data_IF_156456262049
#
_entry.id   IF_156456262049
#
_cell.length_a   1.000
_cell.length_b   1.000
_cell.length_c   1.000
_cell.angle_alpha   90.00
_cell.angle_beta   90.00
_cell.angle_gamma   90.00
#
_symmetry.space_group_name_H-M   'P 1'
#
loop_
_entity.id
_entity.type
_entity.pdbx_description
1 polymer ?
#
# COMPACT_ATOMS: atom_id res chain seq x y z
N UNK A 1 -8.08 1.55 13.05
CA UNK A 1 -8.75 1.39 14.58
C UNK A 1 -9.57 2.27 14.82
N UNK A 2 -9.40 3.67 14.34
CA UNK A 2 -10.21 4.81 14.57
C UNK A 2 -11.58 4.74 14.04
N UNK A 3 -11.58 4.32 12.58
CA UNK A 3 -12.75 3.75 12.17
C UNK A 3 -13.59 2.01 12.62
N UNK A 4 -13.42 1.82 14.17
CA UNK A 4 -13.94 0.56 13.86
C UNK A 4 -13.26 -0.53 13.60
N UNK A 5 -12.22 -0.17 12.63
CA UNK A 5 -11.93 -1.54 12.44
C UNK A 5 -10.49 -2.89 13.69
N UNK A 6 -10.65 -4.04 13.39
CA UNK A 6 -9.42 -3.92 14.32
C UNK A 6 -8.34 -4.64 13.09
N UNK A 7 -7.34 -4.15 13.58
CA UNK A 7 -5.92 -4.31 13.39
C UNK A 7 -4.82 -5.25 13.36
N UNK A 8 -4.26 -6.02 12.63
CA UNK A 8 -3.41 -6.92 12.79
C UNK A 8 -2.16 -6.68 11.93
N UNK A 9 -1.24 -6.45 12.97
CA UNK A 9 0.42 -5.99 11.92
C UNK A 9 1.10 -6.95 11.65
N UNK A 10 1.18 -7.92 10.21
CA UNK A 10 2.62 -8.83 10.01
C UNK A 10 4.05 -8.23 10.30
N UNK A 11 4.41 -9.01 10.88
CA UNK A 11 6.04 -9.30 10.43
C UNK A 11 6.58 -10.08 9.96
N UNK A 12 8.10 -10.43 9.49
CA UNK A 12 8.64 -11.86 9.43
C UNK A 12 9.40 -11.90 10.99
N UNK A 13 9.82 -11.24 11.78
CA UNK A 13 10.57 -11.11 13.07
C UNK A 13 10.22 -10.14 13.83
N UNK A 14 9.28 -10.35 15.14
CA UNK A 14 8.75 -9.78 15.95
C UNK A 14 10.34 -9.06 16.94
N UNK A 15 10.59 -9.98 16.93
CA UNK A 15 12.37 -9.82 18.08
C UNK A 15 12.72 -8.33 17.17
N UNK A 16 13.04 -8.71 15.99
CA UNK A 16 13.99 -7.57 15.20
C UNK A 16 12.54 -6.60 15.34
N UNK A 17 11.84 -6.50 14.81
CA UNK A 17 10.77 -5.37 14.79
C UNK A 17 10.57 -4.71 15.91
N UNK A 18 10.44 -5.40 16.88
CA UNK A 18 10.81 -4.51 18.28
C UNK A 18 11.76 -3.51 18.84
N UNK A 19 13.09 -4.33 18.53
CA UNK A 19 14.31 -4.01 18.71
C UNK A 19 14.73 -2.40 17.73
N UNK A 20 14.51 -2.62 17.01
CA UNK A 20 14.35 -0.89 16.23
C UNK A 20 14.28 0.01 17.23
N UNK A 21 15.04 1.06 16.94
CA UNK A 21 14.53 2.11 18.07
C UNK A 21 15.03 3.77 17.07
N UNK A 22 15.21 3.54 15.81
CA UNK A 22 15.83 4.30 14.92
C UNK A 22 14.58 4.95 14.10
N UNK A 23 14.31 6.18 14.59
CA UNK A 23 13.45 6.95 13.29
C UNK A 23 13.63 6.54 11.40
N UNK A 24 12.61 6.86 10.88
CA UNK A 24 12.95 6.07 9.97
C UNK A 24 13.19 7.98 9.06
N UNK A 25 13.72 7.76 7.73
CA UNK A 25 14.86 8.41 6.92
C UNK A 25 13.75 10.03 6.91
N UNK A 26 12.32 10.16 7.67
CA UNK A 26 11.66 11.02 7.56
C UNK A 26 11.27 11.73 9.11
N UNK A 27 12.23 11.17 10.03
CA UNK A 27 12.19 11.25 11.27
C UNK A 27 10.74 11.06 12.10
N UNK A 28 10.04 9.98 11.90
CA UNK A 28 8.56 9.40 12.54
C UNK A 28 9.59 8.75 13.43
N UNK A 29 9.25 8.12 14.64
CA UNK A 29 9.61 7.22 15.51
C UNK A 29 9.09 6.12 15.00
N UNK A 30 9.97 4.88 15.22
CA UNK A 30 10.31 3.18 15.12
C UNK A 30 8.89 2.89 15.19
N UNK A 31 8.32 2.04 14.45
CA UNK A 31 7.25 1.07 14.34
C UNK A 31 7.19 0.58 15.94
N UNK A 32 7.92 0.18 16.96
CA UNK A 32 8.45 -0.69 17.67
C UNK A 32 7.79 0.34 19.08
N UNK A 33 8.14 2.17 18.69
CA UNK A 33 7.37 2.87 19.83
C UNK A 33 5.96 3.19 19.89
N UNK A 34 5.59 3.00 18.33
CA UNK A 34 4.27 3.44 17.96
C UNK A 34 3.23 2.03 18.40
N UNK A 35 3.44 0.65 18.55
CA UNK A 35 2.96 -0.10 19.05
C UNK A 35 2.87 -0.13 20.66
N UNK A 36 3.67 0.07 21.36
CA UNK A 36 4.00 0.36 22.64
C UNK A 36 2.58 1.38 22.73
N UNK A 37 2.54 2.05 22.07
CA UNK A 37 1.41 3.20 22.67
C UNK A 37 -0.14 3.21 22.11
N UNK A 38 0.23 2.21 20.98
CA UNK A 38 -1.33 1.37 20.56
C UNK A 38 -1.00 -0.27 21.22
N UNK A 39 -1.97 -0.44 22.17
CA UNK A 39 -2.23 -1.59 23.28
C UNK A 39 -3.18 -2.84 22.66
N UNK A 40 -4.42 -1.94 21.96
CA UNK A 40 -5.01 -2.66 21.11
C UNK A 40 -4.29 -3.43 19.57
N UNK A 41 -3.55 -3.07 19.33
CA UNK A 41 -2.42 -2.99 17.97
C UNK A 41 -1.97 -4.56 18.32
N UNK A 42 -1.61 -5.85 17.38
CA UNK A 42 -0.98 -7.16 18.05
C UNK A 42 -0.24 -6.79 16.42
N UNK A 43 1.27 -7.39 16.84
CA UNK A 43 2.36 -7.62 15.91
C UNK A 43 2.67 -9.43 16.19
N UNK A 44 2.65 -9.60 15.08
CA UNK A 44 2.18 -11.31 14.89
C UNK A 44 2.84 -11.44 13.57
N UNK A 45 3.53 -13.10 13.55
CA UNK A 45 3.72 -13.37 12.09
C UNK A 45 3.08 -13.18 10.78
N UNK A 46 3.58 -13.19 9.76
CA UNK A 46 3.18 -12.62 8.31
C UNK A 46 1.81 -13.86 8.50
N UNK A 47 1.72 -14.96 8.45
CA UNK A 47 0.84 -16.14 8.38
C UNK A 47 -0.45 -15.88 9.29
N UNK A 48 0.02 -15.53 10.48
CA UNK A 48 -1.09 -15.14 11.47
C UNK A 48 -1.59 -13.71 11.38
N UNK A 49 -1.18 -13.09 10.96
CA UNK A 49 -1.56 -11.72 10.88
C UNK A 49 -2.80 -12.11 9.61
N UNK A 50 -2.25 -12.22 8.13
CA UNK A 50 -2.77 -13.53 7.11
C UNK A 50 -4.23 -14.19 7.69
N UNK A 51 -4.20 -14.84 8.33
CA UNK A 51 -5.07 -15.87 9.06
C UNK A 51 -6.20 -14.88 9.41
N UNK A 52 -5.97 -13.89 10.28
CA UNK A 52 -6.67 -13.50 10.73
C UNK A 52 -7.37 -12.22 10.49
N UNK A 53 -7.17 -11.63 9.02
CA UNK A 53 -7.65 -10.92 8.23
C UNK A 53 -8.35 -10.46 7.42
N UNK A 54 -9.70 -10.50 7.39
CA UNK A 54 -10.32 -10.69 6.15
C UNK A 54 -10.10 -9.80 4.58
N UNK A 55 -9.72 -8.70 5.25
CA UNK A 55 -8.93 -7.46 4.06
C UNK A 55 -7.73 -7.42 4.43
N UNK A 56 -6.41 -7.84 3.76
CA UNK A 56 -5.10 -7.62 3.66
C UNK A 56 -4.77 -6.66 3.17
N UNK A 57 -3.42 -5.75 3.48
CA UNK A 57 -2.87 -4.42 2.80
C UNK A 57 -1.50 -4.98 2.94
N UNK A 58 -1.36 -5.05 1.54
CA UNK A 58 0.59 -5.06 1.75
C UNK A 58 0.90 -4.00 1.63
N UNK A 59 1.44 -3.21 2.72
CA UNK A 59 1.90 -1.97 2.74
C UNK A 59 3.70 -2.55 3.02
N UNK A 60 4.08 -3.42 2.81
CA UNK A 60 5.94 -4.02 2.66
C UNK A 60 6.33 -3.22 1.51
N UNK A 61 8.01 -2.88 1.68
CA UNK A 61 8.83 -2.37 0.59
C UNK A 61 8.69 -3.33 -0.73
N UNK A 62 7.95 -2.81 -1.96
CA UNK A 62 8.16 -3.35 -2.93
C UNK A 62 9.00 -4.79 -3.87
N UNK A 63 10.32 -4.29 -3.55
CA UNK A 63 11.20 -5.42 -3.69
C UNK A 63 11.30 -6.33 -2.38
N UNK A 64 10.74 -6.42 -1.33
CA UNK A 64 10.10 -7.64 -0.38
C UNK A 64 8.73 -8.20 -0.59
N UNK A 65 7.57 -7.60 -1.60
CA UNK A 65 6.25 -8.05 -1.49
C UNK A 65 6.23 -9.20 -1.57
N UNK A 66 6.62 -9.99 -2.37
CA UNK A 66 6.62 -11.15 -3.20
C UNK A 66 6.97 -12.20 -2.01
N UNK A 67 8.15 -12.06 -1.12
CA UNK A 67 8.90 -12.72 -0.17
C UNK A 67 7.56 -12.79 0.86
N UNK A 68 7.06 -11.56 1.33
CA UNK A 68 6.57 -11.20 2.55
C UNK A 68 4.99 -12.10 2.86
N UNK A 69 4.42 -11.87 1.39
CA UNK A 69 3.04 -12.08 1.09
C UNK A 69 3.61 -14.41 0.85
N UNK A 70 4.87 -14.39 0.42
CA UNK A 70 4.59 -15.85 0.47
C UNK A 70 4.82 -16.60 1.77
N UNK A 71 5.36 -15.79 2.59
CA UNK A 71 5.68 -15.73 3.94
C UNK A 71 4.17 -15.90 4.75
N UNK A 72 3.33 -15.30 4.34
CA UNK A 72 1.90 -15.00 5.36
C UNK A 72 1.30 -16.18 4.57
N UNK A 73 1.81 -17.02 3.19
CA UNK A 73 0.60 -18.52 3.03
C UNK A 73 -0.21 -18.16 2.02
N UNK A 74 0.11 -18.63 0.74
CA UNK A 74 -0.96 -18.44 -0.24
C UNK A 74 -2.43 -19.17 0.42
N UNK A 75 -2.53 -20.28 0.99
CA UNK A 75 -4.10 -21.11 2.00
C UNK A 75 -4.48 -19.49 2.53
N UNK A 76 -4.04 -18.73 3.43
CA UNK A 76 -4.26 -17.39 3.97
C UNK A 76 -4.68 -16.25 2.87
N UNK A 77 -4.34 -16.51 2.08
CA UNK A 77 -4.41 -15.02 0.68
C UNK A 77 -5.63 -15.65 0.04
N UNK A 78 -5.80 -16.83 0.15
CA UNK A 78 -7.22 -17.45 -0.67
C UNK A 78 -8.21 -17.10 -0.47
N UNK A 79 -9.04 -16.49 -1.75
CA UNK A 79 -10.37 -15.57 -1.71
C UNK A 79 -10.21 -14.26 -0.67
N UNK A 80 -8.93 -13.79 -0.46
CA UNK A 80 -9.45 -12.40 0.08
C UNK A 80 -9.09 -11.27 -0.77
N UNK A 81 -9.56 -10.27 -0.36
CA UNK A 81 -9.04 -8.87 -0.89
C UNK A 81 -7.89 -8.78 -0.29
N UNK A 82 -6.79 -8.18 -1.29
CA UNK A 82 -5.42 -7.71 -1.27
C UNK A 82 -5.19 -6.77 -1.61
N UNK A 83 -5.40 -5.69 -0.46
CA UNK A 83 -5.55 -4.21 -1.13
C UNK A 83 -3.49 -4.17 -0.95
N UNK A 84 -3.08 -3.73 -2.62
CA UNK A 84 -1.53 -3.46 -2.35
C UNK A 84 -1.00 -2.19 -2.86
N UNK A 85 -0.65 -1.72 -1.98
CA UNK A 85 0.19 0.03 -1.78
C UNK A 85 2.03 0.02 -1.95
N UNK A 86 1.97 -1.27 -2.26
CA UNK A 86 3.65 -1.00 -2.29
C UNK A 86 3.73 -0.69 -4.01
N UNK A 87 5.13 -0.28 -4.13
CA UNK A 87 6.03 0.00 -5.33
C UNK A 87 7.04 -0.66 -5.58
N UNK A 88 7.28 -0.56 -7.16
CA UNK A 88 8.22 -1.75 -7.51
C UNK A 88 9.52 -0.73 -7.38
N UNK A 89 10.17 0.07 -6.20
CA UNK A 89 11.84 1.05 -6.36
C UNK A 89 12.72 0.59 -6.10
N UNK A 90 13.61 0.61 -6.98
CA UNK A 90 14.65 0.52 -6.79
C UNK A 90 15.83 1.78 -6.35
N UNK A 91 16.40 1.77 -5.00
CA UNK A 91 17.13 2.64 -5.06
C UNK A 91 18.67 1.87 -5.15
N UNK A 92 19.15 1.24 -5.32
CA UNK A 92 20.49 0.85 -5.55
C UNK A 92 21.22 1.51 -6.21
N UNK A 93 21.04 2.67 -7.11
CA UNK A 93 21.63 3.70 -7.26
C UNK A 93 21.23 5.32 -6.97
N UNK A 94 21.00 5.28 -5.77
CA UNK A 94 20.24 6.64 -5.11
C UNK A 94 19.35 6.70 -5.54
N UNK A 95 19.23 8.33 -5.25
CA UNK A 95 17.63 8.84 -5.20
C UNK A 95 17.98 10.16 -6.98
N UNK A 96 16.95 9.87 -7.94
CA UNK A 96 15.43 9.86 -7.55
C UNK A 96 15.72 8.20 -8.06
N UNK A 97 14.75 7.15 -7.70
CA UNK A 97 14.94 5.56 -7.44
C UNK A 97 13.98 5.17 -9.30
N UNK A 98 14.78 4.14 -9.28
CA UNK A 98 14.23 4.00 -10.48
C UNK A 98 13.03 2.76 -10.59
N UNK A 99 12.63 2.46 -11.69
CA UNK A 99 11.77 0.85 -11.22
C UNK A 99 11.90 -0.55 -11.47
N UNK A 100 11.67 -1.41 -10.59
CA UNK A 100 12.25 -2.76 -11.22
C UNK A 100 11.90 -3.38 -11.81
N UNK A 101 10.51 -2.89 -11.85
CA UNK A 101 9.74 -3.54 -13.25
C UNK A 101 8.39 -2.31 -13.66
N UNK A 102 8.42 -2.68 -15.29
CA UNK A 102 7.73 -1.17 -15.62
C UNK A 102 7.31 -1.36 -17.46
N UNK A 103 6.45 -0.68 -17.65
CA UNK A 103 5.95 -1.01 -19.18
C UNK A 103 5.33 -2.26 -19.59
N UNK A 104 5.52 -3.41 -19.93
CA UNK A 104 4.81 -4.58 -20.26
C UNK A 104 4.36 -5.33 -19.49
N UNK A 105 4.79 -4.66 -17.70
CA UNK A 105 4.15 -5.49 -16.28
C UNK A 105 4.78 -4.62 -15.07
N UNK A 106 4.42 -5.37 -14.06
CA UNK A 106 4.28 -4.29 -13.11
C UNK A 106 4.11 -5.26 -11.36
N UNK A 107 4.44 -4.67 -10.56
CA UNK A 107 4.51 -5.50 -9.60
C UNK A 107 3.12 -5.98 -8.51
N UNK A 108 1.85 -5.67 -8.72
CA UNK A 108 0.91 -5.71 -8.84
C UNK A 108 0.00 -7.05 -10.14
N UNK A 109 0.68 -6.83 -11.27
CA UNK A 109 0.52 -8.39 -11.43
C UNK A 109 1.55 -9.04 -11.42
N UNK A 110 2.54 -8.91 -10.88
CA UNK A 110 3.55 -10.30 -10.54
C UNK A 110 3.10 -10.78 -8.99
N UNK A 111 2.51 -10.20 -8.05
CA UNK A 111 1.40 -10.30 -7.07
C UNK A 111 0.29 -11.32 -7.33
N UNK A 112 -0.31 -10.69 -8.81
CA UNK A 112 -1.83 -11.43 -9.28
C UNK A 112 -1.02 -12.63 -9.59
N UNK A 113 0.18 -12.96 -10.12
CA UNK A 113 0.12 -14.48 -10.66
C UNK A 113 0.78 -15.31 -9.95
N UNK A 114 1.68 -14.70 -8.84
CA UNK A 114 2.12 -15.14 -7.63
C UNK A 114 1.22 -16.14 -6.91
N UNK A 115 0.15 -15.64 -6.38
CA UNK A 115 -1.23 -15.49 -5.48
C UNK A 115 -2.72 -15.36 -6.43
N UNK A 116 -3.01 -16.65 -7.79
CA UNK A 116 -3.77 -16.14 -8.66
C UNK A 116 -5.21 -16.19 -7.83
N UNK A 117 -5.37 -16.97 -6.86
CA UNK A 117 -6.80 -16.87 -5.51
C UNK A 117 -6.83 -15.73 -4.55
N UNK A 118 -5.79 -14.66 -4.82
CA UNK A 118 -5.60 -13.60 -3.90
C UNK A 118 -6.92 -12.59 -4.72
N UNK A 119 -7.31 -11.73 -4.39
CA UNK A 119 -8.20 -10.57 -5.16
C UNK A 119 -7.46 -9.51 -4.77
N UNK A 120 -6.44 -9.43 -5.58
CA UNK A 120 -5.25 -7.94 -5.61
C UNK A 120 -5.75 -6.86 -6.23
N UNK A 121 -5.94 -6.11 -5.20
CA UNK A 121 -6.26 -4.56 -5.69
C UNK A 121 -5.07 -3.71 -5.58
N UNK A 122 -4.64 -3.36 -6.68
CA UNK A 122 -3.94 -1.79 -6.41
C UNK A 122 -4.15 -0.47 -6.64
N UNK A 123 -3.77 0.02 -5.32
CA UNK A 123 -4.48 1.67 -5.12
C UNK A 123 -3.40 2.32 -4.23
N UNK A 124 -3.60 3.43 -3.80
CA UNK A 124 -2.73 4.80 -2.81
C UNK A 124 -1.07 4.69 -3.33
N UNK A 125 -1.12 3.93 -4.18
CA UNK A 125 0.35 3.92 -3.87
C UNK A 125 1.23 5.31 -4.93
N UNK A 126 0.45 6.07 -5.02
CA UNK A 126 0.65 7.41 -5.83
C UNK A 126 0.91 8.28 -5.46
N UNK A 127 0.92 8.57 -3.61
CA UNK A 127 0.90 9.61 -2.88
C UNK A 127 1.69 9.21 -1.36
N UNK A 128 1.70 9.94 -0.93
CA UNK A 128 2.47 9.80 0.90
C UNK A 128 1.18 9.27 1.61
N UNK A 129 2.08 8.20 2.30
CA UNK A 129 0.75 7.92 3.62
C UNK A 129 -0.05 8.48 3.96
N UNK A 130 0.30 9.55 4.54
CA UNK A 130 -0.01 10.91 5.35
C UNK A 130 -1.75 11.31 4.63
N UNK A 131 -1.80 11.02 3.30
CA UNK A 131 -2.79 11.58 2.36
C UNK A 131 -3.50 10.14 1.73
N UNK A 132 -2.77 9.01 2.07
CA UNK A 132 -3.67 7.85 2.17
C UNK A 132 -5.00 7.94 2.73
N UNK A 133 -4.86 8.34 4.08
CA UNK A 133 -5.89 8.01 5.16
C UNK A 133 -6.45 9.23 5.53
N UNK A 134 -5.95 10.39 5.19
CA UNK A 134 -6.91 11.31 5.57
C UNK A 134 -6.62 12.35 3.98
N UNK A 135 -7.29 12.35 3.10
CA UNK A 135 -7.31 13.18 1.97
C UNK A 135 -7.69 14.45 1.63
N UNK A 136 -8.66 15.00 3.18
CA UNK A 136 -8.49 16.17 3.21
C UNK A 136 -7.62 17.14 3.60
N UNK A 137 -6.09 16.62 3.99
CA UNK A 137 -4.93 17.41 3.81
C UNK A 137 -4.54 17.90 2.65
N UNK A 138 -5.21 17.49 1.07
CA UNK A 138 -4.86 18.31 -0.05
C UNK A 138 -6.19 18.47 -0.85
N UNK A 139 -6.02 20.08 -1.16
CA UNK A 139 -7.16 20.43 -1.85
C UNK A 139 -8.48 20.18 -1.02
N UNK A 140 -9.19 19.66 0.26
CA UNK A 140 -9.82 19.63 0.51
C UNK A 140 -10.47 18.45 0.52
N UNK A 141 -9.41 17.63 0.16
CA UNK A 141 -9.81 16.46 -0.49
C UNK A 141 -10.58 16.05 -2.37
N UNK A 142 -10.68 17.22 -2.89
CA UNK A 142 -10.88 17.33 -4.43
C UNK A 142 -9.40 16.71 -5.09
N UNK A 143 -9.18 15.83 -5.11
CA UNK A 143 -8.42 14.99 -6.13
C UNK A 143 -8.73 13.80 -5.71
N UNK A 144 -7.88 12.71 -7.05
CA UNK A 144 -8.66 11.49 -7.13
C UNK A 144 -7.30 10.54 -6.54
N UNK A 145 -8.09 9.12 -6.41
CA UNK A 145 -7.51 8.20 -5.93
C UNK A 145 -7.54 6.74 -7.40
N UNK A 146 -6.62 5.88 -7.42
CA UNK A 146 -6.60 4.87 -8.93
C UNK A 146 -6.64 3.45 -7.88
N UNK A 147 -7.36 3.05 -8.73
CA UNK A 147 -7.87 1.49 -8.43
C UNK A 147 -7.65 0.72 -9.27
N UNK A 148 -7.06 -0.79 -9.63
CA UNK A 148 -6.81 -1.77 -10.41
C UNK A 148 -7.07 -2.97 -9.95
N UNK A 149 -7.76 -3.88 -10.83
CA UNK A 149 -8.22 -5.05 -10.19
C UNK A 149 -8.88 -5.97 -10.69
N UNK A 150 -8.61 -7.31 -11.10
CA UNK A 150 -9.68 -8.38 -12.18
C UNK A 150 -10.88 -8.51 -11.13
N UNK A 151 -10.95 -8.35 -9.79
CA UNK A 151 -12.05 -8.91 -9.22
C UNK A 151 -12.94 -7.56 -9.10
N UNK A 152 -14.08 -7.61 -9.23
CA UNK A 152 -15.60 -6.55 -9.57
C UNK A 152 -15.70 -6.39 -7.98
N UNK A 153 -15.83 -7.50 -7.24
CA UNK A 153 -16.28 -7.06 -5.64
C UNK A 153 -15.30 -7.08 -4.86
N UNK A 154 -14.13 -7.43 -4.85
CA UNK A 154 -12.79 -7.01 -4.29
C UNK A 154 -12.58 -5.17 -4.60
N UNK A 155 -12.54 -4.85 -5.82
CA UNK A 155 -12.53 -3.48 -6.20
C UNK A 155 -13.62 -2.04 -5.58
N UNK A 156 -15.27 -3.18 -5.77
CA UNK A 156 -16.33 -2.14 -4.64
C UNK A 156 -16.25 -2.23 -3.14
N UNK A 157 -15.51 -3.42 -2.63
CA UNK A 157 -15.00 -3.32 -1.47
C UNK A 157 -14.09 -2.25 -0.96
N UNK A 158 -12.85 -2.29 -1.67
CA UNK A 158 -11.63 -1.57 -1.70
C UNK A 158 -11.97 0.28 -2.02
N UNK A 159 -13.17 0.44 -2.50
CA UNK A 159 -13.85 1.82 -2.73
C UNK A 159 -14.53 1.89 -1.62
N UNK A 160 -15.38 1.10 -0.98
CA UNK A 160 -16.03 1.27 0.08
C UNK A 160 -15.76 1.71 1.61
N UNK A 161 -13.92 1.05 1.71
CA UNK A 161 -13.21 1.51 2.94
C UNK A 161 -12.14 2.62 2.18
N UNK A 162 -11.54 3.21 1.24
CA UNK A 162 -11.66 4.41 0.56
C UNK A 162 -12.33 5.41 0.89
N UNK A 163 -13.88 5.60 0.73
CA UNK A 163 -15.02 6.17 1.17
C UNK A 163 -14.83 6.43 2.83
N UNK A 164 -14.41 5.47 3.08
CA UNK A 164 -14.75 5.79 4.82
C UNK A 164 -13.34 6.55 5.31
N UNK A 165 -12.08 6.55 4.39
CA UNK A 165 -11.46 7.18 4.64
C UNK A 165 -11.25 8.98 4.26
N UNK A 166 -12.56 8.97 3.40
CA UNK A 166 -12.75 10.65 2.71
C UNK A 166 -12.66 10.57 1.42
N UNK A 167 -12.16 9.94 1.03
CA UNK A 167 -12.12 9.70 -0.58
C UNK A 167 -13.49 9.99 -1.32
N UNK A 168 -13.40 11.06 -1.97
CA UNK A 168 -14.53 11.35 -2.45
C UNK A 168 -14.59 11.31 -3.95
N UNK A 169 -13.18 11.01 -4.93
CA UNK A 169 -13.28 10.29 -6.22
C UNK A 169 -12.71 9.52 -6.47
N UNK A 170 -13.23 8.12 -6.82
CA UNK A 170 -12.29 6.94 -6.94
C UNK A 170 -12.34 6.19 -8.01
N UNK A 171 -11.51 6.20 -8.95
CA UNK A 171 -11.57 6.18 -10.39
C UNK A 171 -10.80 4.43 -10.35
N UNK A 172 -11.65 3.58 -11.35
CA UNK A 172 -11.62 2.17 -11.38
C UNK A 172 -10.62 2.62 -13.04
N UNK A 173 -9.44 1.70 -12.82
CA UNK A 173 -8.57 2.32 -13.81
C UNK A 173 -9.40 0.88 -14.92
N UNK A 174 -9.65 -0.27 -14.38
CA UNK A 174 -10.02 -1.53 -15.17
C UNK A 174 -9.24 -2.82 -14.36
N UNK A 175 -8.83 -3.72 -14.71
CA UNK A 175 -8.12 -5.13 -14.77
C UNK A 175 -6.63 -4.72 -13.84
N UNK A 176 -6.15 -5.62 -13.68
CA UNK A 176 -4.52 -5.43 -12.71
C UNK A 176 -3.66 -5.36 -13.70
N UNK A 177 -3.67 -5.38 -14.67
CA UNK A 177 -2.73 -4.78 -15.58
C UNK A 177 -2.77 -3.29 -15.75
N UNK A 178 -3.63 -2.15 -15.46
CA UNK A 178 -3.86 -1.05 -15.52
C UNK A 178 -2.88 -0.33 -13.99
N UNK A 179 -2.58 -1.38 -13.14
CA UNK A 179 -1.30 -1.40 -12.50
C UNK A 179 -0.23 -0.78 -12.99
N UNK A 180 0.44 -1.24 -14.05
CA UNK A 180 1.74 -0.49 -14.99
C UNK A 180 1.40 0.71 -15.07
N UNK A 181 0.31 1.69 -15.30
CA UNK A 181 -0.05 2.91 -15.20
C UNK A 181 0.96 3.78 -13.67
N UNK A 182 -0.43 3.16 -12.96
CA UNK A 182 0.03 3.94 -11.60
C UNK A 182 1.06 3.81 -10.90
N UNK A 183 1.72 2.72 -11.64
CA UNK A 183 2.95 2.43 -10.59
C UNK A 183 3.94 3.19 -11.59
N UNK A 184 3.96 3.37 -13.06
CA UNK A 184 5.08 4.57 -13.69
C UNK A 184 4.82 5.57 -13.46
N UNK A 185 3.77 6.12 -12.58
CA UNK A 185 3.73 7.33 -12.10
C UNK A 185 4.54 7.96 -11.12
N UNK A 186 4.71 6.82 -10.38
CA UNK A 186 5.75 7.08 -8.62
C UNK A 186 7.00 7.88 -9.35
N UNK A 187 7.60 7.31 -10.32
CA UNK A 187 9.02 8.33 -10.52
C UNK A 187 8.78 9.99 -10.56
N UNK A 188 7.87 10.23 -11.31
CA UNK A 188 6.97 11.41 -11.44
C UNK A 188 7.22 12.35 -9.96
N UNK A 189 6.08 11.29 -9.50
CA UNK A 189 5.73 11.81 -7.85
C UNK A 189 6.73 11.90 -6.91
N UNK A 190 8.36 11.59 -6.99
CA UNK A 190 9.15 11.18 -6.90
C UNK A 190 9.93 12.97 -6.40
N UNK A 191 9.76 13.00 -8.14
CA UNK A 191 10.61 13.89 -8.76
C UNK A 191 9.93 15.11 -8.28
N UNK A 192 8.30 15.45 -8.55
CA UNK A 192 7.46 17.19 -7.86
C UNK A 192 8.06 16.78 -6.53
N UNK A 193 7.71 15.68 -5.67
CA UNK A 193 8.28 16.07 -3.81
C UNK A 193 9.44 16.87 -3.57
N UNK A 194 10.55 16.38 -4.47
CA UNK A 194 11.81 17.31 -4.62
C UNK A 194 11.85 18.70 -4.72
N UNK A 195 10.82 18.70 -5.95
CA UNK A 195 11.04 20.12 -6.29
C UNK A 195 9.52 20.95 -5.43
N UNK A 196 8.94 20.14 -4.93
CA UNK A 196 7.51 21.40 -3.95
C UNK A 196 8.39 20.69 -2.56
N UNK A 197 9.30 20.51 -2.62
CA UNK A 197 9.70 20.29 -1.01
C UNK A 197 9.14 19.68 0.31
N UNK A 198 8.07 19.06 -0.25
CA UNK A 198 6.72 18.65 0.18
C UNK A 198 6.54 16.94 -0.23
N UNK A 199 6.19 15.95 0.59
CA UNK A 199 5.25 14.89 0.39
C UNK A 199 3.98 14.94 -0.02
N UNK A 200 3.31 16.29 0.10
CA UNK A 200 1.86 16.27 0.95
C UNK A 200 1.25 17.06 -0.31
N UNK A 201 0.82 16.33 -1.19
CA UNK A 201 0.30 16.56 -3.01
C UNK A 201 -0.46 15.32 -2.86
N UNK A 202 -0.80 15.48 -4.44
CA UNK A 202 -1.39 14.47 -5.00
C UNK A 202 -2.00 14.68 -6.36
N UNK A 203 -2.47 13.90 -7.75
CA UNK A 203 -3.14 13.87 -8.55
C UNK A 203 -4.30 14.42 -8.57
N UNK A 204 -5.05 15.18 -9.62
CA UNK A 204 -6.18 15.28 -10.05
C UNK A 204 -6.21 15.31 -11.66
N UNK A 205 -7.44 14.67 -12.05
CA UNK A 205 -8.02 14.34 -13.36
C UNK A 205 -8.66 15.74 -13.64
N UNK A 206 -8.13 16.89 -15.00
CA UNK A 206 -9.33 18.01 -14.61
C UNK A 206 -9.86 17.42 -15.78
N UNK A 207 -11.22 17.73 -16.06
CA UNK A 207 -12.22 17.71 -16.77
C UNK A 207 -13.81 18.42 -17.05
#
# INVERSE_FOLDING_TARGET
>A
MELGHEVVFGTRDIAKTMAETKPDYMGNPPFSAWIKAHPKAKLVPFADAAAHGEVLVNATAGAASLKALSGAGERNLAGKVLIDISNPLDFSKGMPPSLTVCNTDSLGEQIQRAFPKAKVVKTLNTMTNLVMVNPALVAKGDHDVFLSGNDAGAKAKVAEILRSFGWKRVIDLGDITTARGVEMVVPVWVQLMAAMKTPVFNFKIAQ
#
